data_IF_086963256600
#
_entry.id   IF_086963256600
#
_cell.length_a   1.000
_cell.length_b   1.000
_cell.length_c   1.000
_cell.angle_alpha   90.00
_cell.angle_beta   90.00
_cell.angle_gamma   90.00
#
_symmetry.space_group_name_H-M   'P 1'
#
loop_
_entity.id
_entity.type
_entity.pdbx_description
1 polymer ?
#
# COMPACT_ATOMS: atom_id res chain seq x y z
N UNK A 1 -2.85 13.37 -29.55
CA UNK A 1 -3.40 13.99 -28.47
C UNK A 1 -3.05 13.25 -27.28
N UNK A 2 -1.66 12.93 -27.21
CA UNK A 2 -1.30 11.86 -26.11
C UNK A 2 -1.29 12.16 -24.86
N UNK A 3 -2.59 12.40 -24.49
CA UNK A 3 -2.28 12.90 -22.62
C UNK A 3 -1.98 12.26 -22.09
N UNK A 4 -0.67 12.43 -21.78
CA UNK A 4 -0.12 12.74 -20.54
C UNK A 4 0.65 11.40 -20.51
N UNK A 5 1.77 11.24 -21.55
CA UNK A 5 3.15 10.31 -21.30
C UNK A 5 3.11 9.45 -19.74
N UNK A 6 3.29 7.96 -19.40
CA UNK A 6 3.24 6.88 -18.23
C UNK A 6 4.81 8.21 -17.40
N UNK A 7 5.67 8.66 -17.92
CA UNK A 7 6.84 9.52 -17.55
C UNK A 7 6.07 10.17 -16.77
N UNK A 8 4.82 11.14 -16.62
CA UNK A 8 4.19 12.39 -15.78
C UNK A 8 3.98 11.83 -15.09
N UNK A 9 3.32 10.75 -15.10
CA UNK A 9 2.66 10.12 -13.85
C UNK A 9 3.64 9.40 -12.92
N UNK A 10 5.05 9.20 -13.46
CA UNK A 10 5.89 8.71 -12.51
C UNK A 10 7.00 9.65 -11.72
N UNK A 11 6.69 10.88 -12.45
CA UNK A 11 7.26 12.11 -11.85
C UNK A 11 6.52 12.38 -10.65
N UNK A 12 4.82 12.50 -11.14
CA UNK A 12 4.17 12.90 -9.89
C UNK A 12 3.90 12.24 -9.00
N UNK A 13 3.98 10.70 -8.89
CA UNK A 13 4.08 9.58 -7.73
C UNK A 13 5.00 9.82 -6.98
N UNK A 14 6.78 10.51 -7.04
CA UNK A 14 7.77 10.63 -6.87
C UNK A 14 7.62 11.78 -5.74
N UNK A 15 6.87 13.13 -6.30
CA UNK A 15 6.76 14.20 -5.83
C UNK A 15 5.56 13.70 -4.85
N UNK A 16 4.64 12.92 -4.88
CA UNK A 16 3.42 12.82 -3.66
C UNK A 16 4.13 12.38 -2.50
N UNK A 17 5.57 11.38 -3.09
CA UNK A 17 5.73 10.55 -2.09
C UNK A 17 6.72 10.87 -0.95
N UNK A 18 7.74 12.16 -1.70
CA UNK A 18 8.78 13.02 -1.28
C UNK A 18 7.53 13.83 -0.21
N UNK A 19 6.68 14.20 -0.57
CA UNK A 19 5.42 15.35 0.04
C UNK A 19 4.72 14.67 1.37
N UNK A 20 4.32 13.35 1.03
CA UNK A 20 3.74 12.22 1.95
C UNK A 20 4.79 11.39 2.85
N UNK A 21 5.90 11.48 2.63
CA UNK A 21 6.55 10.66 3.01
C UNK A 21 6.44 9.28 2.87
N UNK A 22 7.45 8.08 3.04
CA UNK A 22 7.27 6.41 3.04
C UNK A 22 6.26 6.26 3.82
N UNK A 23 6.41 6.91 5.50
CA UNK A 23 5.48 6.08 6.22
C UNK A 23 4.13 6.57 6.34
N UNK A 24 3.62 7.77 5.53
CA UNK A 24 2.24 8.15 5.51
C UNK A 24 1.35 7.28 4.74
N UNK A 25 2.10 7.29 3.81
CA UNK A 25 0.88 6.23 2.40
C UNK A 25 0.82 5.00 3.19
N UNK A 26 1.60 4.03 3.73
CA UNK A 26 1.15 2.66 4.12
C UNK A 26 -0.01 2.53 4.90
N UNK A 27 0.37 3.35 6.55
CA UNK A 27 -0.65 3.83 7.31
C UNK A 27 -2.00 4.75 6.42
N UNK A 28 -2.31 5.48 6.11
CA UNK A 28 -3.60 5.91 5.12
C UNK A 28 -4.07 4.40 4.52
N UNK A 29 -3.11 4.02 3.87
CA UNK A 29 -3.78 3.01 2.44
C UNK A 29 -4.05 1.69 3.69
N UNK A 30 -3.59 1.56 4.70
CA UNK A 30 -3.91 0.51 5.71
C UNK A 30 -5.68 0.88 6.21
N UNK A 31 -5.78 1.83 6.27
CA UNK A 31 -7.30 2.27 7.11
C UNK A 31 -8.23 2.10 5.77
N UNK A 32 -7.98 3.11 4.78
CA UNK A 32 -9.07 3.04 3.38
C UNK A 32 -9.05 1.72 3.31
N UNK A 33 -7.85 0.57 3.27
CA UNK A 33 -8.43 -0.72 2.82
C UNK A 33 -8.97 -1.98 3.66
N UNK A 34 -9.14 -0.99 4.89
CA UNK A 34 -9.60 -1.66 6.25
C UNK A 34 -11.18 -1.24 5.88
N UNK A 35 -11.70 -0.18 5.44
CA UNK A 35 -12.90 0.27 5.20
C UNK A 35 -13.72 0.14 4.21
N UNK A 36 -12.72 -0.37 2.70
CA UNK A 36 -12.93 -1.03 1.80
C UNK A 36 -13.33 -2.41 1.93
N UNK A 37 -12.47 -3.33 2.62
CA UNK A 37 -13.05 -4.37 3.06
C UNK A 37 -14.29 -4.56 3.65
N UNK A 38 -14.64 -4.01 4.73
CA UNK A 38 -15.51 -3.67 5.64
C UNK A 38 -17.47 -3.66 4.91
N UNK A 39 -16.67 -2.61 3.98
CA UNK A 39 -17.76 -2.25 2.83
C UNK A 39 -18.41 -3.47 2.12
N UNK A 40 -17.26 -3.84 1.26
CA UNK A 40 -17.18 -5.21 0.71
C UNK A 40 -18.39 -6.39 1.37
N UNK A 41 -17.45 -6.50 2.49
CA UNK A 41 -18.33 -7.39 3.22
C UNK A 41 -19.14 -7.56 3.84
N UNK A 42 -20.05 -5.98 4.19
CA UNK A 42 -21.10 -5.86 4.62
C UNK A 42 -22.13 -5.65 3.01
N UNK A 43 -21.77 -5.16 2.01
CA UNK A 43 -22.27 -5.15 0.68
C UNK A 43 -22.76 -6.48 -0.23
N UNK A 44 -22.27 -7.64 0.44
CA UNK A 44 -23.22 -9.31 0.20
C UNK A 44 -22.01 -9.96 0.08
N UNK A 45 -20.88 -9.98 0.67
CA UNK A 45 -20.11 -11.40 0.58
C UNK A 45 -20.00 -12.53 1.87
N UNK A 46 -20.88 -12.42 2.15
CA UNK A 46 -20.55 -13.63 3.65
C UNK A 46 -19.53 -14.63 3.13
N UNK A 47 -19.04 -15.26 4.05
CA UNK A 47 -18.18 -16.63 3.50
C UNK A 47 -17.07 -16.59 2.39
N UNK A 48 -16.03 -15.28 2.94
CA UNK A 48 -14.64 -15.51 2.96
C UNK A 48 -13.92 -14.82 3.88
N UNK A 49 -13.05 -16.13 4.68
CA UNK A 49 -12.77 -15.81 6.16
C UNK A 49 -11.25 -14.61 5.86
N UNK A 50 -10.94 -14.04 6.60
CA UNK A 50 -9.90 -12.66 6.48
C UNK A 50 -8.99 -13.27 5.71
N UNK A 51 -8.15 -13.70 4.66
CA UNK A 51 -6.79 -13.45 4.48
C UNK A 51 -6.02 -12.36 5.64
N UNK A 52 -5.78 -13.10 6.62
CA UNK A 52 -4.77 -12.55 6.90
C UNK A 52 -3.72 -12.12 6.22
N UNK A 53 -3.64 -10.70 6.27
CA UNK A 53 -2.05 -10.04 5.56
C UNK A 53 -1.01 -10.14 6.49
N UNK A 54 -0.54 -11.45 7.02
CA UNK A 54 0.81 -11.45 7.54
C UNK A 54 1.60 -10.30 6.59
N UNK A 55 1.98 -9.45 7.63
CA UNK A 55 2.60 -8.60 8.07
C UNK A 55 4.03 -9.08 6.96
N UNK A 56 4.32 -8.06 6.04
CA UNK A 56 5.30 -7.77 4.92
C UNK A 56 6.72 -7.37 5.77
N UNK A 57 6.70 -8.04 6.96
CA UNK A 57 7.73 -7.55 8.25
C UNK A 57 8.64 -9.01 7.16
N UNK A 58 9.21 -9.07 6.28
CA UNK A 58 10.78 -9.53 5.97
C UNK A 58 11.33 -8.85 5.24
N UNK A 59 12.73 -8.88 5.76
CA UNK A 59 14.10 -8.38 4.97
C UNK A 59 14.60 -7.03 5.12
N UNK A 60 15.14 -6.56 6.65
CA UNK A 60 15.97 -5.13 6.56
C UNK A 60 16.97 -5.59 7.39
N UNK A 61 16.81 -6.66 8.23
CA UNK A 61 18.25 -7.27 9.38
C UNK A 61 18.59 -8.57 9.37
N UNK A 62 19.12 -8.91 7.93
CA UNK A 62 19.94 -9.94 7.86
C UNK A 62 21.30 -9.39 6.92
N UNK A 63 22.00 -8.39 7.16
CA UNK A 63 23.21 -8.27 6.16
C UNK A 63 24.17 -7.39 7.07
N UNK A 64 24.35 -7.70 8.44
CA UNK A 64 25.16 -7.30 9.35
C UNK A 64 25.17 -8.02 10.32
N UNK A 65 25.49 -9.60 10.65
CA UNK A 65 26.03 -10.35 12.16
C UNK A 65 27.13 -11.39 11.57
N UNK A 66 27.54 -11.58 10.20
CA UNK A 66 28.83 -12.08 10.23
C UNK A 66 30.19 -11.70 9.79
N UNK A 67 30.71 -10.41 10.59
CA UNK A 67 31.87 -10.31 10.44
C UNK A 67 32.46 -10.28 12.22
#
# INVERSE_FOLDING_TARGET
MGSFSIWHWLIVLVVVLLLFGRGKIPELMGDVAKGIKSFKKGMGEEETPPAETKTVESKAEEAKDRG
#
